data_IF_699370848657
#
_entry.id   IF_699370848657
#
_cell.length_a   1.000
_cell.length_b   1.000
_cell.length_c   1.000
_cell.angle_alpha   90.00
_cell.angle_beta   90.00
_cell.angle_gamma   90.00
#
_symmetry.space_group_name_H-M   'P 1'
#
loop_
_entity.id
_entity.type
_entity.pdbx_description
1 polymer ?
#
# COMPACT_ATOMS: atom_id res chain seq x y z
N UNK A 1 31.05 64.39 9.87
CA UNK A 1 31.36 63.15 9.74
C UNK A 1 30.12 62.06 9.44
N UNK A 2 29.93 61.93 8.11
CA UNK A 2 28.36 60.37 7.69
C UNK A 2 28.67 59.27 7.87
N UNK A 3 27.98 59.04 9.13
CA UNK A 3 27.92 57.26 9.08
C UNK A 3 26.91 56.91 7.58
N UNK A 4 28.12 56.37 7.10
CA UNK A 4 27.04 55.35 5.90
C UNK A 4 26.78 53.88 6.28
N UNK A 5 25.68 53.74 6.95
CA UNK A 5 25.15 52.14 7.33
C UNK A 5 24.88 51.48 6.24
N UNK A 6 25.45 50.19 6.09
CA UNK A 6 25.29 49.78 4.99
C UNK A 6 24.36 48.75 5.04
N UNK A 7 23.16 48.59 4.88
CA UNK A 7 22.38 47.26 4.85
C UNK A 7 22.53 46.32 3.69
N UNK A 8 23.28 45.35 4.80
CA UNK A 8 23.40 44.28 4.23
C UNK A 8 21.93 43.28 4.18
N UNK A 9 21.41 42.72 2.56
CA UNK A 9 20.41 42.42 2.34
C UNK A 9 20.57 40.99 2.49
N UNK A 10 20.78 39.68 3.05
CA UNK A 10 20.69 38.70 3.22
C UNK A 10 19.39 37.55 2.42
N UNK A 11 19.97 37.87 1.16
CA UNK A 11 18.53 36.62 0.43
C UNK A 11 18.33 35.21 0.82
N UNK A 12 17.98 34.91 1.73
CA UNK A 12 17.56 33.47 1.77
C UNK A 12 17.34 32.69 0.97
N UNK A 13 18.05 32.24 -0.30
CA UNK A 13 17.94 30.98 -1.18
C UNK A 13 17.39 30.04 -0.48
N UNK A 14 15.74 30.03 -0.20
CA UNK A 14 15.19 28.62 0.45
C UNK A 14 15.47 27.09 -0.81
N UNK A 15 16.60 26.77 -1.14
CA UNK A 15 16.74 25.61 -1.82
C UNK A 15 15.54 24.31 -1.64
N UNK A 16 14.73 24.55 -2.77
CA UNK A 16 13.52 23.48 -2.73
C UNK A 16 14.42 22.23 -3.52
N UNK A 17 14.76 21.47 -2.45
CA UNK A 17 14.97 20.07 -2.74
C UNK A 17 14.35 19.56 -3.88
N UNK A 18 14.86 19.19 -5.33
CA UNK A 18 14.13 18.43 -6.23
C UNK A 18 13.41 17.08 -5.25
N UNK A 19 11.78 16.96 -5.12
CA UNK A 19 11.67 15.84 -4.63
C UNK A 19 11.31 15.00 -5.62
N UNK A 20 12.25 13.76 -5.69
CA UNK A 20 12.59 12.38 -6.73
C UNK A 20 10.74 12.02 -6.50
N UNK A 21 10.27 11.59 -7.71
CA UNK A 21 9.05 11.29 -7.87
C UNK A 21 9.26 9.69 -7.29
N UNK A 22 8.46 8.94 -6.36
CA UNK A 22 8.62 7.46 -6.59
C UNK A 22 8.12 7.31 -8.01
N UNK A 23 8.72 6.18 -8.12
CA UNK A 23 8.90 5.35 -9.61
C UNK A 23 7.56 4.14 -8.86
N UNK A 24 7.06 3.89 -10.06
CA UNK A 24 6.28 2.55 -10.10
C UNK A 24 6.55 1.59 -8.93
N UNK A 25 8.17 1.13 -9.74
CA UNK A 25 9.40 0.00 -8.88
C UNK A 25 9.09 0.27 -7.28
N UNK A 26 9.09 1.36 -6.74
CA UNK A 26 9.22 1.74 -5.30
C UNK A 26 7.50 0.72 -5.22
N UNK A 27 6.31 1.29 -5.90
CA UNK A 27 5.39 1.36 -5.48
C UNK A 27 5.23 -1.08 -5.22
N UNK A 28 5.57 -1.35 -6.56
CA UNK A 28 5.78 -2.67 -6.52
C UNK A 28 6.42 -3.03 -5.63
N UNK A 29 7.74 -3.07 -5.25
CA UNK A 29 8.56 -3.42 -4.08
C UNK A 29 7.54 -3.30 -2.55
N UNK A 30 6.87 -2.08 -2.06
CA UNK A 30 5.99 -2.08 -1.21
C UNK A 30 4.80 -3.44 -1.18
N UNK A 31 4.30 -3.11 -2.20
CA UNK A 31 3.49 -4.30 -2.36
C UNK A 31 4.30 -5.85 -2.35
N UNK A 32 5.20 -6.06 -2.87
CA UNK A 32 5.74 -7.19 -2.43
C UNK A 32 6.25 -7.62 -1.12
N UNK A 33 6.27 -6.71 -0.37
CA UNK A 33 7.13 -6.32 1.20
C UNK A 33 6.03 -6.95 1.74
N UNK A 34 4.40 -6.12 1.31
CA UNK A 34 3.49 -6.44 1.53
C UNK A 34 3.08 -8.34 1.30
N UNK A 35 3.13 -8.75 0.64
CA UNK A 35 3.07 -10.23 0.05
C UNK A 35 4.25 -10.96 1.20
N UNK A 36 5.58 -10.38 1.43
CA UNK A 36 6.26 -11.10 2.28
C UNK A 36 6.02 -11.06 3.48
N UNK A 37 5.13 -10.43 3.82
CA UNK A 37 5.11 -10.07 5.31
C UNK A 37 3.39 -11.03 5.78
N UNK A 38 2.84 -11.20 4.63
CA UNK A 38 1.91 -12.17 4.54
C UNK A 38 2.17 -13.52 4.93
N UNK A 39 3.32 -13.84 4.49
CA UNK A 39 4.04 -15.30 4.62
C UNK A 39 4.90 -15.25 6.16
N UNK A 40 5.43 -14.15 6.64
CA UNK A 40 6.37 -14.31 7.82
C UNK A 40 5.26 -14.12 9.04
N UNK A 41 4.48 -13.31 8.97
CA UNK A 41 3.47 -12.95 9.90
C UNK A 41 1.91 -13.38 10.39
N UNK A 42 1.58 -13.86 9.18
CA UNK A 42 0.07 -14.51 8.81
C UNK A 42 -0.34 -12.94 7.77
N UNK A 43 -1.26 -13.44 6.45
CA UNK A 43 -2.06 -12.52 6.18
C UNK A 43 -2.75 -11.67 6.80
N UNK A 44 -2.95 -11.80 7.70
CA UNK A 44 -4.20 -11.04 9.00
C UNK A 44 -3.52 -10.06 9.37
N UNK A 45 -2.67 -10.46 9.94
CA UNK A 45 -1.18 -8.96 10.57
C UNK A 45 -0.83 -8.29 9.34
N UNK A 46 -0.54 -8.91 8.27
CA UNK A 46 -0.20 -8.49 6.94
C UNK A 46 -0.79 -7.04 6.27
N UNK A 47 -2.73 -7.38 6.26
CA UNK A 47 -3.31 -6.46 5.87
C UNK A 47 -3.82 -5.65 7.16
N UNK A 48 -3.91 -5.60 8.46
CA UNK A 48 -3.49 -4.34 9.04
C UNK A 48 -2.30 -3.62 9.47
N UNK A 49 -1.01 -4.27 8.92
CA UNK A 49 -0.17 -3.45 8.97
C UNK A 49 -0.05 -2.15 7.91
N UNK A 50 -0.73 -2.97 6.51
CA UNK A 50 -0.17 -1.99 5.76
C UNK A 50 -1.68 -1.31 5.10
N UNK A 51 -2.91 -1.24 5.76
CA UNK A 51 -3.84 -0.45 5.93
C UNK A 51 -3.42 1.10 6.03
N UNK A 52 -4.32 1.96 5.23
CA UNK A 52 -4.48 2.93 5.64
C UNK A 52 -5.72 3.05 6.96
N UNK A 53 -5.44 4.78 7.37
CA UNK A 53 -6.71 4.44 8.33
C UNK A 53 -8.07 4.76 7.69
N UNK A 54 -7.93 5.00 6.23
CA UNK A 54 -9.23 4.85 6.29
C UNK A 54 -9.48 4.11 4.86
N UNK A 55 -8.24 2.45 4.69
CA UNK A 55 -8.66 1.50 4.40
C UNK A 55 -9.75 0.82 3.50
N UNK A 56 -10.39 0.86 2.41
CA UNK A 56 -11.81 -0.10 1.87
C UNK A 56 -11.30 -1.45 1.29
N UNK A 57 -11.82 -2.70 2.07
CA UNK A 57 -11.87 -3.92 1.67
C UNK A 57 -13.15 -4.29 0.60
N UNK A 58 -12.91 -4.40 -0.46
CA UNK A 58 -13.93 -5.10 -1.34
C UNK A 58 -13.63 -6.56 -1.69
N UNK A 59 -14.86 -7.35 -1.05
CA UNK A 59 -14.75 -9.21 -1.23
C UNK A 59 -15.97 -9.47 -1.76
N UNK A 60 -15.73 -10.75 -2.16
CA UNK A 60 -16.98 -11.65 -2.89
C UNK A 60 -17.81 -11.52 -2.03
N UNK A 61 -19.50 -11.58 -2.23
CA UNK A 61 -20.40 -11.83 -0.76
C UNK A 61 -19.59 -10.82 -0.11
N UNK A 62 -20.07 -9.74 0.14
CA UNK A 62 -19.98 -9.46 1.24
C UNK A 62 -19.88 -7.36 0.58
N UNK A 63 -21.03 -6.09 1.81
CA UNK A 63 -20.22 -5.46 1.52
C UNK A 63 -18.96 -4.78 1.53
N UNK A 64 -19.00 -4.27 1.53
CA UNK A 64 -17.53 -2.86 1.50
C UNK A 64 -17.43 -2.49 2.88
N UNK A 65 -15.64 -3.19 3.41
CA UNK A 65 -15.49 -3.22 4.71
C UNK A 65 -14.62 -1.62 4.68
N UNK A 66 -14.90 -1.07 5.26
CA UNK A 66 -14.24 0.40 5.63
C UNK A 66 -13.99 0.85 6.36
N UNK A 67 -12.89 1.47 7.05
CA UNK A 67 -12.01 2.06 8.16
C UNK A 67 -11.15 0.89 8.87
N UNK A 68 -9.78 1.58 9.01
CA UNK A 68 -9.15 0.81 10.33
C UNK A 68 -9.92 -0.17 11.11
N UNK A 69 -10.48 0.25 11.80
CA UNK A 69 -11.26 -0.22 12.87
C UNK A 69 -11.80 -1.46 12.13
N UNK A 70 -12.46 -1.45 11.62
CA UNK A 70 -13.42 -2.33 10.07
C UNK A 70 -12.67 -3.57 9.94
N UNK A 71 -11.59 -3.19 9.34
CA UNK A 71 -9.87 -4.00 8.78
C UNK A 71 -9.78 -4.97 9.40
N UNK A 72 -9.59 -4.57 10.95
CA UNK A 72 -8.71 -4.93 11.92
C UNK A 72 -9.82 -5.56 12.46
N UNK A 73 -11.33 -5.80 12.51
CA UNK A 73 -11.87 -6.59 13.00
C UNK A 73 -12.47 -7.85 12.14
N UNK A 74 -12.11 -7.50 10.85
CA UNK A 74 -12.19 -8.16 9.99
C UNK A 74 -11.10 -9.45 10.12
N UNK A 75 -10.03 -9.05 10.17
CA UNK A 75 -8.45 -9.65 9.77
C UNK A 75 -8.00 -10.31 11.44
N UNK A 76 -8.89 -9.83 12.57
CA UNK A 76 -7.68 -10.55 13.63
C UNK A 76 -8.67 -11.59 14.38
N UNK A 77 -10.04 -12.13 13.51
CA UNK A 77 -10.89 -12.85 13.17
C UNK A 77 -10.20 -14.00 12.45
N UNK A 78 -9.42 -13.86 11.78
CA UNK A 78 -9.16 -15.11 10.82
C UNK A 78 -8.17 -16.06 11.31
N UNK A 79 -8.82 -17.12 10.69
CA UNK A 79 -8.19 -18.45 10.76
C UNK A 79 -6.89 -18.37 9.94
N UNK A 80 -5.59 -18.50 10.09
CA UNK A 80 -4.31 -18.86 9.59
C UNK A 80 -4.02 -20.20 9.15
N UNK A 81 -4.16 -20.42 10.67
CA UNK A 81 -3.59 -21.71 10.14
C UNK A 81 -3.36 -22.84 8.82
N UNK A 82 -2.58 -23.04 8.78
CA UNK A 82 -2.28 -24.28 7.39
C UNK A 82 -2.39 -23.04 6.42
N UNK A 83 -2.50 -21.56 6.04
CA UNK A 83 -2.94 -20.73 5.27
C UNK A 83 -1.61 -20.38 4.65
N UNK A 84 -1.34 -20.20 3.18
CA UNK A 84 -0.34 -19.27 2.63
C UNK A 84 -1.01 -18.84 1.56
N UNK A 85 -0.90 -17.56 2.08
CA UNK A 85 -1.17 -16.12 0.58
C UNK A 85 -0.39 -15.33 0.80
N UNK A 86 -0.22 -15.62 -0.87
CA UNK A 86 0.78 -14.85 -1.77
C UNK A 86 0.58 -14.30 -2.76
N UNK A 87 0.89 -12.75 -3.45
CA UNK A 87 0.55 -12.00 -4.58
C UNK A 87 1.95 -11.59 -5.12
N UNK A 88 2.08 -11.56 -6.51
CA UNK A 88 2.89 -11.08 -7.02
C UNK A 88 2.42 -9.89 -8.02
N UNK A 89 2.84 -8.21 -7.44
CA UNK A 89 2.26 -7.47 -8.71
C UNK A 89 2.86 -7.38 -10.23
N UNK A 90 2.21 -7.14 -10.93
CA UNK A 90 2.52 -7.41 -12.55
C UNK A 90 2.93 -5.48 -13.32
N UNK A 91 2.23 -4.69 -12.49
CA UNK A 91 2.92 -3.30 -12.91
C UNK A 91 2.25 -2.44 -12.25
N UNK A 92 2.69 -1.07 -11.67
CA UNK A 92 1.71 -0.05 -10.84
C UNK A 92 1.71 1.33 -11.63
N UNK A 93 1.18 2.21 -11.39
CA UNK A 93 1.14 3.22 -11.69
C UNK A 93 1.06 4.22 -10.44
N UNK A 94 1.47 5.28 -10.70
CA UNK A 94 1.45 6.49 -9.78
C UNK A 94 1.03 8.25 -9.97
N UNK A 95 0.26 8.48 -9.91
CA UNK A 95 -0.17 9.89 -9.97
C UNK A 95 0.89 10.55 -10.25
N UNK A 96 0.71 11.61 -11.05
CA UNK A 96 2.00 13.12 -11.04
C UNK A 96 2.03 13.60 -9.85
N UNK A 97 1.09 13.67 -8.75
CA UNK A 97 1.34 14.63 -7.36
C UNK A 97 2.07 13.46 -6.05
N UNK A 98 2.53 12.03 -6.96
CA UNK A 98 3.42 11.26 -5.95
C UNK A 98 2.91 10.44 -4.64
N UNK A 99 1.84 10.71 -4.06
CA UNK A 99 0.80 10.19 -3.20
C UNK A 99 0.16 9.59 -3.25
N UNK A 100 -0.34 9.17 -4.39
CA UNK A 100 -1.26 8.07 -4.89
C UNK A 100 -0.73 7.12 -6.34
N UNK A 101 -1.21 6.17 -6.13
CA UNK A 101 -1.11 4.63 -7.05
C UNK A 101 -1.17 3.99 -6.79
N UNK A 102 -1.41 2.97 -8.05
CA UNK A 102 -2.06 1.23 -7.59
C UNK A 102 -1.23 0.77 -8.34
N UNK A 103 -1.42 -1.24 -7.55
CA UNK A 103 -0.56 -2.03 -8.39
C UNK A 103 -1.89 -2.82 -8.16
N UNK A 104 -1.58 -3.76 -9.65
CA UNK A 104 -2.32 -5.13 -9.62
C UNK A 104 -1.39 -6.11 -10.04
N UNK A 105 -1.97 -7.36 -10.19
CA UNK A 105 -1.37 -8.59 -10.05
C UNK A 105 -2.11 -9.78 -9.80
N UNK A 106 -1.57 -11.13 -9.90
CA UNK A 106 -2.00 -12.01 -9.46
C UNK A 106 -2.00 -12.39 -7.83
N UNK A 107 -2.52 -13.86 -7.55
CA UNK A 107 -2.42 -14.02 -5.96
C UNK A 107 -2.66 -15.68 -6.35
N UNK A 108 -1.91 -16.22 -4.79
CA UNK A 108 -2.19 -17.70 -5.05
C UNK A 108 -2.69 -17.29 -3.15
N UNK A 109 -3.53 -18.23 -3.15
CA UNK A 109 -4.29 -18.67 -1.57
C UNK A 109 -4.34 -20.12 -1.31
N UNK A 110 -3.25 -20.62 -0.81
CA UNK A 110 -3.34 -22.22 -0.76
C UNK A 110 -3.92 -22.39 0.83
N UNK A 111 -4.53 -23.16 1.05
CA UNK A 111 -5.23 -23.87 2.58
C UNK A 111 -4.79 -25.24 2.13
N UNK A 112 -3.97 -25.75 3.15
CA UNK A 112 -3.99 -27.35 3.25
C UNK A 112 -3.16 -28.04 1.60
N UNK A 113 -4.57 -28.49 1.19
CA UNK A 113 -3.86 -29.33 -0.06
C UNK A 113 -4.96 -28.36 -1.26
N UNK A 114 -5.74 -27.17 -0.97
CA UNK A 114 -6.44 -26.52 -2.00
C UNK A 114 -5.45 -25.16 -2.41
N UNK A 115 -5.76 -24.91 -3.54
CA UNK A 115 -4.71 -23.60 -4.10
C UNK A 115 -6.05 -23.32 -4.87
N UNK A 116 -6.45 -21.79 -4.66
CA UNK A 116 -6.90 -21.04 -5.09
C UNK A 116 -6.07 -19.92 -6.00
N UNK A 117 -6.31 -19.66 -7.11
CA UNK A 117 -5.72 -18.21 -7.76
C UNK A 117 -6.09 -17.32 -8.47
N UNK A 118 -6.27 -15.58 -8.60
CA UNK A 118 -6.95 -14.92 -8.67
C UNK A 118 -6.09 -13.68 -8.99
N UNK A 119 -6.65 -12.84 -9.45
CA UNK A 119 -6.22 -10.91 -9.57
C UNK A 119 -6.47 -10.12 -8.65
N UNK A 120 -5.53 -9.02 -8.19
CA UNK A 120 -5.90 -8.23 -7.63
C UNK A 120 -5.77 -6.83 -7.87
N UNK A 121 -6.53 -6.00 -7.15
CA UNK A 121 -5.71 -4.56 -7.28
C UNK A 121 -5.77 -4.19 -6.07
N UNK A 122 -4.52 -3.26 -5.18
CA UNK A 122 -4.67 -2.31 -4.27
C UNK A 122 -4.02 -0.95 -5.02
N UNK A 123 -4.79 -0.32 -3.83
CA UNK A 123 -4.87 1.14 -4.55
C UNK A 123 -4.08 1.75 -2.92
N UNK A 124 -3.08 2.40 -3.39
CA UNK A 124 -1.98 2.98 -2.43
C UNK A 124 -1.85 4.23 -2.41
N UNK A 125 -2.04 5.31 -1.02
CA UNK A 125 -2.06 6.05 -1.13
C UNK A 125 -1.17 6.57 0.45
N UNK A 126 0.02 7.81 0.25
CA UNK A 126 1.17 7.86 1.20
C UNK A 126 0.61 8.68 2.91
N UNK A 127 0.93 8.11 3.87
CA UNK A 127 0.32 8.71 5.24
C UNK A 127 1.06 9.86 5.18
N UNK A 128 0.38 10.23 6.41
CA UNK A 128 1.13 11.33 7.30
C UNK A 128 2.68 11.45 7.44
N UNK A 129 3.20 10.34 7.24
CA UNK A 129 4.68 10.06 7.48
C UNK A 129 5.45 9.55 6.35
N UNK A 130 4.72 9.50 5.24
CA UNK A 130 5.13 9.54 3.58
C UNK A 130 5.32 7.97 3.59
N UNK A 131 4.49 7.27 4.32
CA UNK A 131 4.74 5.38 3.75
C UNK A 131 3.74 4.93 3.27
N UNK A 132 3.63 4.24 2.36
CA UNK A 132 2.79 3.70 1.63
C UNK A 132 1.87 2.96 2.31
N UNK A 133 0.47 3.22 2.03
CA UNK A 133 -1.19 2.35 2.87
C UNK A 133 -1.61 1.90 1.74
N UNK A 134 -1.97 0.82 1.66
CA UNK A 134 -3.58 -0.07 0.63
C UNK A 134 -4.51 1.19 1.42
N UNK A 135 -5.21 1.96 0.52
CA UNK A 135 -6.49 2.24 0.35
C UNK A 135 -7.87 2.16 0.25
N UNK A 136 -7.40 1.02 -0.71
CA UNK A 136 -8.66 0.19 -1.45
C UNK A 136 -7.55 -0.82 -1.64
N UNK A 137 -8.39 -2.28 -1.31
CA UNK A 137 -7.73 -3.55 -1.43
C UNK A 137 -9.44 -4.21 -2.41
N UNK A 138 -8.32 -5.21 -3.37
CA UNK A 138 -10.09 -5.86 -3.89
C UNK A 138 -9.17 -7.01 -4.49
N UNK A 139 -9.72 -7.95 -4.93
CA UNK A 139 -9.26 -9.63 -5.72
C UNK A 139 -10.16 -10.29 -6.03
N UNK A 140 -10.50 -10.51 -7.29
CA UNK A 140 -11.04 -11.75 -7.79
C UNK A 140 -10.68 -13.16 -7.70
N UNK A 141 -11.29 -14.07 -7.93
CA UNK A 141 -11.03 -15.26 -7.75
C UNK A 141 -10.82 -15.21 -9.62
N UNK A 142 -9.77 -16.09 -10.27
CA UNK A 142 -9.33 -16.45 -11.38
C UNK A 142 -10.20 -17.85 -11.92
N UNK A 143 -10.38 -17.97 -13.04
CA UNK A 143 -11.14 -19.10 -13.78
C UNK A 143 -10.30 -20.42 -13.74
N UNK A 144 -8.59 -20.17 -13.12
CA UNK A 144 -8.15 -21.51 -13.03
C UNK A 144 -7.13 -21.78 -14.39
N UNK A 145 -7.15 -21.02 -15.78
CA UNK A 145 -6.07 -21.55 -16.73
C UNK A 145 -4.67 -21.09 -16.60
#
# INVERSE_FOLDING_TARGET
MKNIVLLISILMFTFCKPSVKPGKEELMEVDRSFSATSVEKGYNKAFIEFAHANAIMLRANSMPVAGIDAVTRLFEKADTTGVRFTWEPIDADIALSGELGFTYGVYSFKKDTATEKGTYVSVWKKDATGNWKYVLDCGNKGTGE
#
